data_IF_250968001515
#
_entry.id   IF_250968001515
#
_cell.length_a   1.000
_cell.length_b   1.000
_cell.length_c   1.000
_cell.angle_alpha   90.00
_cell.angle_beta   90.00
_cell.angle_gamma   90.00
#
_symmetry.space_group_name_H-M   'P 1'
#
loop_
_entity.id
_entity.type
_entity.pdbx_description
1 polymer ?
#
# COMPACT_ATOMS: atom_id res chain seq x y z
N UNK A 1 -34.41 -19.32 16.10
CA UNK A 1 -34.76 -19.86 14.83
C UNK A 1 -34.92 -18.89 13.94
N UNK A 2 -36.18 -18.77 13.60
CA UNK A 2 -37.31 -17.55 13.09
C UNK A 2 -36.74 -16.35 12.86
N UNK A 3 -36.17 -15.62 14.25
CA UNK A 3 -35.76 -13.78 14.11
C UNK A 3 -34.47 -14.39 13.07
N UNK A 4 -33.47 -15.31 13.89
CA UNK A 4 -32.35 -15.55 12.55
C UNK A 4 -32.52 -15.89 11.20
N UNK A 5 -33.32 -16.12 10.83
CA UNK A 5 -33.51 -16.41 9.47
C UNK A 5 -34.50 -15.26 8.74
N UNK A 6 -35.19 -14.52 9.64
CA UNK A 6 -35.55 -13.30 9.37
C UNK A 6 -34.65 -11.94 8.91
N UNK A 7 -33.68 -11.71 9.76
CA UNK A 7 -32.31 -11.23 10.04
C UNK A 7 -31.27 -11.46 8.78
N UNK A 8 -31.01 -12.51 8.34
CA UNK A 8 -30.52 -12.85 6.80
C UNK A 8 -31.22 -12.78 5.94
N UNK A 9 -32.52 -12.95 5.61
CA UNK A 9 -33.57 -12.37 4.76
C UNK A 9 -33.35 -10.94 4.51
N UNK A 10 -33.44 -10.34 5.47
CA UNK A 10 -33.36 -8.64 5.44
C UNK A 10 -32.38 -8.26 5.03
N UNK A 11 -31.04 -8.69 5.05
CA UNK A 11 -29.68 -8.63 4.87
C UNK A 11 -29.41 -8.65 3.47
N UNK A 12 -29.84 -9.87 2.86
CA UNK A 12 -29.39 -10.39 1.43
C UNK A 12 -30.54 -9.57 0.51
N UNK A 13 -31.70 -9.12 0.92
CA UNK A 13 -32.08 -8.35 0.13
C UNK A 13 -31.74 -6.64 0.21
N UNK A 14 -31.31 -6.02 1.09
CA UNK A 14 -30.66 -5.14 1.22
C UNK A 14 -29.24 -5.23 0.51
N UNK A 15 -28.51 -6.39 0.80
CA UNK A 15 -27.32 -6.07 -0.22
C UNK A 15 -27.88 -6.79 -1.92
N UNK A 16 -28.92 -7.22 -2.38
CA UNK A 16 -29.18 -7.13 -3.77
C UNK A 16 -29.62 -5.45 -3.97
N UNK A 17 -30.49 -5.19 -2.89
CA UNK A 17 -31.04 -3.60 -3.69
C UNK A 17 -29.36 -2.56 -3.85
N UNK A 18 -28.72 -2.83 -3.12
CA UNK A 18 -27.37 -2.45 -2.94
C UNK A 18 -26.93 -2.18 -4.26
N UNK A 19 -26.47 -3.79 -5.06
CA UNK A 19 -25.95 -4.06 -5.98
C UNK A 19 -26.73 -3.47 -6.99
N UNK A 20 -28.09 -3.24 -7.23
CA UNK A 20 -28.92 -2.90 -8.12
C UNK A 20 -28.66 -0.96 -8.42
N UNK A 21 -28.14 -0.73 -7.30
CA UNK A 21 -27.80 0.86 -7.00
C UNK A 21 -26.58 1.31 -7.71
N UNK A 22 -25.61 0.11 -8.52
CA UNK A 22 -24.28 0.18 -8.64
C UNK A 22 -23.06 0.50 -7.91
N UNK A 23 -23.29 -0.53 -6.63
CA UNK A 23 -22.15 -0.09 -5.79
C UNK A 23 -21.18 -1.51 -5.76
N UNK A 24 -20.15 -0.81 -5.48
CA UNK A 24 -19.16 -1.68 -5.68
C UNK A 24 -18.70 -2.31 -3.97
N UNK A 25 -18.57 -3.89 -4.11
CA UNK A 25 -18.21 -4.40 -2.66
C UNK A 25 -16.63 -5.03 -2.64
N UNK A 26 -15.39 -4.73 -1.90
CA UNK A 26 -14.56 -5.38 -1.98
C UNK A 26 -15.13 -6.24 -0.60
N UNK A 27 -14.38 -7.59 -0.67
CA UNK A 27 -14.56 -8.39 0.34
C UNK A 27 -13.18 -9.20 0.33
N UNK A 28 -13.07 -9.41 2.03
CA UNK A 28 -12.10 -10.37 2.04
C UNK A 28 -13.21 -11.34 3.00
N UNK A 29 -12.61 -12.71 2.68
CA UNK A 29 -12.93 -14.14 3.75
C UNK A 29 -11.88 -15.14 4.00
N UNK A 30 -12.32 -15.75 4.53
CA UNK A 30 -11.35 -16.57 5.19
C UNK A 30 -12.14 -17.89 5.60
N UNK A 31 -11.86 -18.94 6.03
CA UNK A 31 -12.56 -20.00 6.12
C UNK A 31 -13.34 -20.13 7.29
N UNK A 32 -12.77 -18.62 8.72
CA UNK A 32 -13.55 -18.59 9.15
C UNK A 32 -15.44 -17.37 9.00
N UNK A 33 -15.14 -17.15 7.47
CA UNK A 33 -16.19 -16.32 6.78
C UNK A 33 -15.88 -14.95 6.83
N UNK A 34 -16.19 -14.31 6.90
CA UNK A 34 -16.04 -11.91 6.34
C UNK A 34 -15.08 -11.89 7.32
N UNK A 35 -13.99 -11.58 6.69
CA UNK A 35 -13.08 -10.88 7.56
C UNK A 35 -12.95 -9.14 7.59
N UNK A 36 -13.10 -9.04 6.30
CA UNK A 36 -13.38 -7.31 5.84
C UNK A 36 -14.65 -7.09 4.67
N UNK A 37 -14.94 -6.15 5.18
CA UNK A 37 -16.28 -5.53 3.93
C UNK A 37 -16.18 -4.45 4.03
N UNK A 38 -16.07 -4.00 2.38
CA UNK A 38 -16.31 -2.06 2.46
C UNK A 38 -16.92 -2.04 0.90
N UNK A 39 -17.95 -1.01 1.10
CA UNK A 39 -18.96 -0.83 0.27
C UNK A 39 -18.37 0.55 -0.07
N UNK A 40 -18.29 0.64 -1.82
CA UNK A 40 -17.89 2.17 -2.27
C UNK A 40 -19.40 2.47 -3.36
N UNK A 41 -19.20 3.47 -3.45
CA UNK A 41 -20.87 4.55 -4.37
C UNK A 41 -20.24 5.43 -5.36
N UNK A 42 -19.92 5.85 -6.29
CA UNK A 42 -19.94 6.77 -7.34
C UNK A 42 -20.76 7.62 -6.96
N UNK A 43 -20.95 8.99 -7.06
CA UNK A 43 -21.87 9.76 -6.79
C UNK A 43 -22.01 11.60 -6.93
N UNK A 44 -22.46 11.82 -7.42
CA UNK A 44 -22.77 13.12 -7.83
C UNK A 44 -23.55 14.42 -7.36
N UNK A 45 -23.36 14.27 -5.98
CA UNK A 45 -24.95 15.21 -5.02
C UNK A 45 -24.04 15.99 -3.87
N UNK A 46 -24.78 16.85 -3.65
CA UNK A 46 -24.06 17.92 -2.53
C UNK A 46 -24.17 17.40 -1.39
N UNK A 47 -23.05 17.71 -0.29
CA UNK A 47 -23.04 16.98 0.90
C UNK A 47 -23.73 17.98 1.76
N UNK A 48 -25.14 17.60 2.64
CA UNK A 48 -24.97 19.00 3.42
C UNK A 48 -24.98 18.94 4.73
N UNK A 49 -23.91 19.90 5.48
CA UNK A 49 -23.37 19.82 6.28
C UNK A 49 -24.29 21.17 7.57
N UNK A 50 -23.80 20.76 8.60
CA UNK A 50 -24.45 21.23 9.66
C UNK A 50 -24.44 22.99 9.41
N UNK A 51 -23.03 23.45 9.16
CA UNK A 51 -23.09 24.90 8.69
C UNK A 51 -22.85 25.05 7.15
N UNK A 52 -23.42 24.42 6.38
CA UNK A 52 -23.42 24.61 5.28
C UNK A 52 -23.67 23.47 4.02
N UNK A 53 -23.18 23.76 2.80
CA UNK A 53 -23.02 22.47 2.14
C UNK A 53 -22.03 22.63 1.30
N UNK A 54 -21.42 21.02 0.77
CA UNK A 54 -20.58 20.81 -0.11
C UNK A 54 -20.74 20.77 -1.62
N UNK A 55 -20.51 21.40 -2.31
CA UNK A 55 -20.72 21.59 -3.68
C UNK A 55 -20.91 20.25 -4.26
N UNK A 56 -21.97 20.01 -5.16
CA UNK A 56 -21.67 18.90 -5.76
C UNK A 56 -20.56 18.87 -6.88
N UNK A 57 -19.70 17.49 -6.83
CA UNK A 57 -18.40 16.94 -7.37
C UNK A 57 -18.74 15.45 -7.88
N UNK A 58 -18.01 14.94 -8.62
CA UNK A 58 -17.85 13.69 -8.77
C UNK A 58 -17.18 12.99 -7.56
N UNK A 59 -17.42 12.05 -6.64
CA UNK A 59 -17.26 11.77 -5.65
C UNK A 59 -17.20 9.88 -5.44
N UNK A 60 -16.33 9.36 -4.76
CA UNK A 60 -16.00 7.82 -4.52
C UNK A 60 -16.63 8.01 -3.06
N UNK A 61 -17.79 7.94 -2.36
CA UNK A 61 -18.09 7.60 -1.03
C UNK A 61 -17.59 5.99 -0.42
N UNK A 62 -17.18 5.68 0.46
CA UNK A 62 -17.24 4.63 1.37
C UNK A 62 -18.54 4.71 2.07
N UNK A 63 -19.53 3.76 1.77
CA UNK A 63 -20.81 3.61 2.84
C UNK A 63 -20.67 2.89 3.55
N UNK A 64 -19.61 1.47 4.00
CA UNK A 64 -19.42 1.13 5.05
C UNK A 64 -18.14 0.56 4.93
N UNK A 65 -17.77 0.04 5.65
CA UNK A 65 -16.19 -0.35 6.44
C UNK A 65 -16.49 -1.11 7.51
N UNK A 66 -16.02 -2.38 7.56
CA UNK A 66 -16.33 -3.87 8.77
C UNK A 66 -14.81 -3.87 8.41
N UNK A 67 -14.22 -4.43 9.44
CA UNK A 67 -13.68 -5.47 9.40
C UNK A 67 -13.45 -6.59 11.02
N UNK A 68 -13.75 -7.54 10.78
CA UNK A 68 -14.38 -8.54 12.03
C UNK A 68 -12.81 -8.24 13.04
N UNK A 69 -13.65 -8.87 14.20
CA UNK A 69 -12.48 -8.53 15.47
C UNK A 69 -11.25 -9.22 15.67
N UNK A 70 -11.42 -10.18 15.02
CA UNK A 70 -9.77 -11.35 14.51
C UNK A 70 -8.90 -11.02 14.19
N UNK A 71 -9.58 -10.33 13.15
CA UNK A 71 -8.08 -9.00 12.58
C UNK A 71 -7.73 -8.19 12.54
N UNK A 72 -8.28 -7.35 14.25
CA UNK A 72 -7.74 -6.75 14.77
C UNK A 72 -6.31 -6.99 15.26
N UNK A 73 -5.36 -5.96 15.03
CA UNK A 73 -3.89 -5.88 15.01
C UNK A 73 -3.24 -6.67 14.02
N UNK A 74 -3.94 -6.90 12.82
CA UNK A 74 -2.99 -7.87 11.76
C UNK A 74 -2.86 -6.83 10.40
N UNK A 75 -3.08 -5.58 10.46
CA UNK A 75 -3.10 -4.51 9.39
C UNK A 75 -4.17 -4.72 8.59
N UNK A 76 -4.86 -5.36 8.26
CA UNK A 76 -5.74 -5.57 7.23
C UNK A 76 -6.76 -3.94 7.14
N UNK A 77 -6.89 -3.23 8.29
CA UNK A 77 -7.67 -1.95 8.16
C UNK A 77 -6.72 -0.75 7.37
N UNK A 78 -5.39 -1.20 7.50
CA UNK A 78 -4.70 -0.18 6.56
C UNK A 78 -4.56 -0.55 5.04
N UNK A 79 -4.64 -2.27 4.78
CA UNK A 79 -4.49 -2.36 3.90
C UNK A 79 -6.32 -2.21 3.24
N UNK A 80 -7.60 -2.44 3.69
CA UNK A 80 -8.17 -1.97 3.18
C UNK A 80 -8.78 -0.59 2.98
N UNK A 81 -8.27 0.25 3.56
CA UNK A 81 -7.78 1.85 3.07
C UNK A 81 -7.10 1.77 1.99
N UNK A 82 -6.27 1.52 2.00
CA UNK A 82 -4.80 1.08 0.61
C UNK A 82 -6.43 1.13 -0.38
N UNK A 83 -6.44 -0.26 -0.70
CA UNK A 83 -7.47 -1.12 -1.35
C UNK A 83 -8.46 -0.16 -2.12
N UNK A 84 -9.34 0.76 -1.34
CA UNK A 84 -10.30 1.66 -1.57
C UNK A 84 -9.82 3.39 -2.40
N UNK A 85 -8.22 3.63 -1.76
CA UNK A 85 -7.53 4.81 -2.44
C UNK A 85 -7.12 4.20 -3.66
N UNK A 86 -6.76 3.02 -3.88
CA UNK A 86 -5.94 2.80 -5.18
C UNK A 86 -7.68 2.68 -6.58
N UNK A 87 -8.99 2.37 -5.50
CA UNK A 87 -9.87 2.17 -6.37
C UNK A 87 -10.56 3.48 -6.88
N UNK A 88 -10.14 4.78 -5.77
CA UNK A 88 -10.23 6.07 -6.32
C UNK A 88 -9.28 6.68 -7.47
N UNK A 89 -8.21 6.27 -7.24
CA UNK A 89 -7.30 7.15 -7.85
C UNK A 89 -7.36 6.38 -9.14
N UNK A 90 -7.80 5.20 -9.87
CA UNK A 90 -8.06 4.36 -11.04
C UNK A 90 -9.30 4.97 -11.55
N UNK A 91 -10.68 5.21 -10.68
CA UNK A 91 -11.52 6.27 -11.01
C UNK A 91 -11.86 7.53 -11.82
N UNK A 92 -10.29 8.47 -11.16
CA UNK A 92 -10.39 9.25 -12.41
C UNK A 92 -11.44 10.49 -11.20
N UNK A 93 -12.15 10.13 -10.60
CA UNK A 93 -12.84 11.31 -9.22
C UNK A 93 -12.05 11.90 -8.47
N UNK A 94 -13.30 13.43 -8.48
CA UNK A 94 -12.62 14.44 -7.79
C UNK A 94 -11.78 13.94 -6.28
N UNK A 95 -13.13 13.75 -5.74
CA UNK A 95 -12.67 13.13 -4.39
C UNK A 95 -13.48 11.88 -3.97
N UNK A 96 -12.80 11.74 -2.49
CA UNK A 96 -13.06 10.46 -1.96
C UNK A 96 -13.36 10.78 -0.46
N UNK A 97 -15.01 9.92 0.15
CA UNK A 97 -15.01 10.81 1.66
C UNK A 97 -15.72 9.48 2.05
N UNK A 98 -15.45 9.69 3.08
CA UNK A 98 -16.41 8.57 4.24
C UNK A 98 -17.30 9.62 5.36
N UNK A 99 -18.31 8.98 6.01
CA UNK A 99 -18.77 9.80 7.16
C UNK A 99 -18.54 8.63 8.46
N UNK A 100 -18.10 9.53 9.58
CA UNK A 100 -17.98 8.77 10.67
C UNK A 100 -18.56 9.30 11.95
N UNK A 101 -19.13 8.45 12.71
CA UNK A 101 -19.13 8.74 14.54
C UNK A 101 -17.51 9.04 15.03
N UNK A 102 -17.62 10.52 15.87
CA UNK A 102 -16.61 10.53 16.81
C UNK A 102 -15.69 9.93 17.67
N UNK A 103 -16.69 8.63 17.94
CA UNK A 103 -16.57 7.52 19.14
C UNK A 103 -15.49 6.48 18.19
N UNK A 104 -15.62 6.46 16.55
CA UNK A 104 -14.53 5.73 15.96
C UNK A 104 -12.74 5.96 15.67
N UNK A 105 -12.96 6.53 16.78
CA UNK A 105 -10.92 7.07 16.78
C UNK A 105 -9.91 6.47 15.80
N UNK A 106 -9.77 5.36 16.05
CA UNK A 106 -9.04 4.54 15.52
C UNK A 106 -9.13 4.27 13.74
N UNK A 107 -10.38 4.54 13.38
CA UNK A 107 -10.89 4.48 11.56
C UNK A 107 -10.74 6.43 11.30
N UNK A 108 -11.05 7.16 12.97
CA UNK A 108 -10.49 8.46 12.15
C UNK A 108 -9.47 8.64 11.90
N UNK A 109 -8.58 8.11 12.97
CA UNK A 109 -6.76 8.26 13.08
C UNK A 109 -6.23 7.90 11.69
N UNK A 110 -6.80 6.32 11.20
CA UNK A 110 -6.36 6.33 9.99
C UNK A 110 -6.81 7.17 9.25
N UNK A 111 -7.90 7.31 8.38
CA UNK A 111 -8.35 8.24 7.77
C UNK A 111 -7.15 9.68 8.03
N UNK A 112 -7.32 10.48 8.60
CA UNK A 112 -6.45 11.20 8.93
C UNK A 112 -5.12 11.02 8.53
N UNK A 113 -4.78 9.70 8.90
CA UNK A 113 -3.11 9.42 8.60
C UNK A 113 -2.90 9.54 7.23
N UNK A 114 -3.75 8.91 6.36
CA UNK A 114 -3.84 8.51 4.85
C UNK A 114 -4.38 10.40 4.23
N UNK A 115 -4.37 11.34 4.94
CA UNK A 115 -4.63 12.77 3.91
C UNK A 115 -6.16 12.63 3.79
N UNK A 116 -7.29 12.58 4.71
CA UNK A 116 -8.26 13.04 5.10
C UNK A 116 -8.32 14.13 5.94
N UNK A 117 -9.26 14.72 5.51
CA UNK A 117 -9.63 16.15 6.30
C UNK A 117 -11.21 15.98 6.93
N UNK A 118 -11.60 16.60 7.97
CA UNK A 118 -12.85 16.94 8.65
C UNK A 118 -13.55 17.97 8.07
N UNK A 119 -14.51 17.82 7.03
CA UNK A 119 -15.00 19.01 6.53
C UNK A 119 -16.06 19.99 7.28
N UNK A 120 -16.73 19.13 8.38
CA UNK A 120 -17.73 19.38 9.07
C UNK A 120 -18.73 17.94 9.59
N UNK A 121 -19.63 18.45 10.53
CA UNK A 121 -20.61 16.91 10.65
C UNK A 121 -21.65 17.00 9.75
N UNK A 122 -22.36 16.36 9.28
CA UNK A 122 -23.85 16.05 8.40
C UNK A 122 -24.81 15.92 9.39
N UNK A 123 -26.13 16.01 8.48
CA UNK A 123 -26.98 16.18 9.55
C UNK A 123 -27.28 15.24 10.49
N UNK A 124 -26.98 14.15 10.49
CA UNK A 124 -26.73 12.63 11.14
C UNK A 124 -25.98 12.90 12.82
N UNK A 125 -25.26 14.33 12.65
CA UNK A 125 -24.00 14.05 13.53
C UNK A 125 -23.13 13.08 13.42
N UNK A 126 -22.64 12.50 12.40
CA UNK A 126 -21.60 12.33 11.74
C UNK A 126 -20.39 12.75 11.18
N UNK A 127 -18.81 12.88 11.43
CA UNK A 127 -18.15 13.93 10.91
C UNK A 127 -17.99 13.33 9.26
N UNK A 128 -17.68 14.17 8.34
CA UNK A 128 -17.37 14.02 7.25
C UNK A 128 -16.16 14.28 6.70
N UNK A 129 -15.31 13.04 6.53
CA UNK A 129 -13.52 13.46 5.75
C UNK A 129 -13.38 12.90 4.90
N UNK A 130 -12.91 14.55 3.62
CA UNK A 130 -12.62 14.28 2.84
C UNK A 130 -11.31 13.96 2.49
N UNK A 131 -10.91 13.28 1.23
CA UNK A 131 -9.31 13.70 0.29
C UNK A 131 -9.69 13.82 -1.04
N UNK A 132 -9.18 14.96 -1.71
CA UNK A 132 -9.50 15.41 -2.89
C UNK A 132 -7.69 15.61 -3.45
N UNK A 133 -8.13 14.87 -4.80
CA UNK A 133 -7.00 14.61 -6.02
C UNK A 133 -6.32 16.06 -5.88
N UNK A 134 -7.27 17.59 -5.76
CA UNK A 134 -6.64 18.38 -6.48
C UNK A 134 -6.33 19.38 -5.32
N UNK A 135 -6.16 18.87 -4.32
CA UNK A 135 -5.30 19.10 -3.21
C UNK A 135 -4.70 17.83 -2.41
N UNK A 136 -3.36 18.13 -2.84
CA UNK A 136 -2.69 16.29 -1.61
C UNK A 136 -1.66 16.85 -1.13
N UNK A 137 -1.31 16.70 -0.03
CA UNK A 137 -0.17 17.33 0.99
C UNK A 137 1.14 16.23 0.21
N UNK A 138 1.80 16.32 -0.43
CA UNK A 138 3.05 15.82 -0.86
C UNK A 138 4.00 15.96 0.18
N UNK A 139 4.18 16.21 1.12
CA UNK A 139 4.86 16.46 2.58
C UNK A 139 5.11 14.99 2.92
N UNK A 140 3.89 14.30 3.29
CA UNK A 140 4.05 12.86 3.59
C UNK A 140 3.44 12.00 2.60
N UNK A 141 4.45 10.24 2.31
CA UNK A 141 3.71 9.86 1.80
C UNK A 141 2.81 9.03 2.03
N UNK A 142 2.25 9.16 3.28
CA UNK A 142 0.93 8.55 4.10
C UNK A 142 -0.39 9.61 3.75
N UNK A 143 0.08 11.01 3.49
CA UNK A 143 -0.97 11.95 3.15
C UNK A 143 -1.00 11.80 1.78
N UNK A 144 0.02 11.80 1.46
CA UNK A 144 -0.04 11.62 -0.78
C UNK A 144 -0.79 10.38 -1.16
N UNK A 145 -0.44 9.24 -0.43
CA UNK A 145 -1.01 8.10 -1.32
C UNK A 145 -2.59 8.48 -1.44
N UNK A 146 -3.25 7.80 -2.78
CA UNK A 146 -2.31 6.74 -3.49
C UNK A 146 -1.17 7.58 -4.70
N UNK A 147 -0.79 8.61 -4.79
CA UNK A 147 -0.44 9.84 -5.43
C UNK A 147 1.24 10.13 -5.14
N UNK A 148 2.23 9.64 -6.30
CA UNK A 148 3.58 10.45 -5.62
C UNK A 148 3.81 11.56 -6.12
N UNK A 149 4.84 12.41 -5.14
CA UNK A 149 5.15 13.55 -5.36
C UNK A 149 5.66 13.87 -7.06
N UNK A 150 5.08 14.59 -7.45
CA UNK A 150 5.84 14.61 -8.70
C UNK A 150 7.11 15.45 -8.99
N UNK A 151 7.35 16.31 -8.24
CA UNK A 151 8.68 16.43 -7.49
C UNK A 151 10.28 15.86 -7.23
N UNK A 152 9.86 14.67 -6.73
CA UNK A 152 10.60 13.49 -5.74
C UNK A 152 12.19 13.88 -6.62
N UNK A 153 13.06 13.70 -5.68
CA UNK A 153 14.43 13.94 -6.25
C UNK A 153 14.93 12.87 -6.87
N UNK A 154 14.58 11.56 -6.71
CA UNK A 154 15.12 10.65 -7.84
C UNK A 154 14.31 8.97 -7.35
N UNK A 155 14.85 7.96 -8.19
CA UNK A 155 14.10 7.10 -7.68
C UNK A 155 15.66 5.65 -7.66
N UNK A 156 15.02 4.51 -7.73
CA UNK A 156 16.14 3.41 -7.54
C UNK A 156 15.34 1.83 -7.78
N UNK A 157 16.36 1.09 -7.49
CA UNK A 157 15.65 -0.31 -7.06
C UNK A 157 15.98 -0.92 -5.88
N UNK A 158 14.74 -1.10 -5.65
CA UNK A 158 14.90 -2.31 -4.25
C UNK A 158 15.13 -3.49 -4.23
N UNK A 159 16.25 -4.61 -4.61
CA UNK A 159 16.31 -5.86 -4.82
C UNK A 159 16.08 -6.25 -3.76
N UNK A 160 14.95 -7.85 -3.62
CA UNK A 160 14.39 -8.41 -3.08
C UNK A 160 14.69 -9.97 -3.73
N UNK A 161 14.81 -10.65 -2.81
CA UNK A 161 14.94 -12.21 -3.01
C UNK A 161 13.38 -12.42 -3.36
N UNK A 162 12.78 -13.91 -4.23
CA UNK A 162 12.16 -14.02 -4.77
C UNK A 162 10.97 -14.63 -3.52
N UNK A 163 11.71 -15.48 -2.69
CA UNK A 163 11.34 -15.98 -1.46
C UNK A 163 10.53 -15.05 -0.16
N UNK A 164 11.18 -13.84 -0.55
CA UNK A 164 10.86 -12.52 0.78
C UNK A 164 9.62 -11.66 -0.03
N UNK A 165 10.11 -11.63 -1.46
CA UNK A 165 9.53 -11.16 -1.88
C UNK A 165 7.72 -11.31 -2.04
N UNK A 166 7.50 -12.53 -2.36
CA UNK A 166 6.38 -13.30 -3.00
C UNK A 166 5.55 -13.05 -1.27
N UNK A 167 5.83 -13.10 -0.15
CA UNK A 167 5.42 -12.82 0.84
C UNK A 167 5.34 -11.79 1.36
N UNK A 168 5.98 -11.04 1.22
CA UNK A 168 5.52 -8.81 1.19
C UNK A 168 4.64 -7.81 0.29
N UNK A 169 4.66 -8.87 -1.13
CA UNK A 169 3.69 -8.33 -2.34
C UNK A 169 3.14 -8.96 -2.87
N UNK A 170 1.82 -9.27 -2.73
CA UNK A 170 1.19 -10.36 -2.91
C UNK A 170 0.27 -10.25 -4.39
N UNK A 171 0.18 -8.97 -4.31
CA UNK A 171 -1.09 -8.65 -5.31
C UNK A 171 -0.06 -8.14 -6.83
N UNK A 172 1.51 -8.58 -6.69
CA UNK A 172 2.35 -8.77 -7.74
C UNK A 172 1.96 -10.02 -8.82
N UNK A 173 1.24 -10.40 -8.44
CA UNK A 173 0.15 -11.74 -9.32
C UNK A 173 1.43 -12.44 -10.39
N UNK A 174 2.40 -13.45 -9.64
CA UNK A 174 3.29 -14.14 -10.30
C UNK A 174 2.12 -15.21 -10.25
N UNK A 175 2.18 -16.25 -11.26
CA UNK A 175 1.63 -17.37 -11.39
C UNK A 175 2.26 -18.32 -10.24
N UNK A 176 0.94 -19.40 -9.62
CA UNK A 176 1.19 -20.15 -8.41
C UNK A 176 1.89 -19.53 -7.18
N UNK A 177 1.66 -18.00 -6.87
CA UNK A 177 1.36 -17.47 -5.33
C UNK A 177 0.65 -18.37 -4.27
N UNK A 178 0.61 -18.94 -3.38
CA UNK A 178 -0.08 -19.25 -2.52
C UNK A 178 0.50 -19.19 -0.81
N UNK A 179 0.32 -18.05 -0.42
CA UNK A 179 0.58 -17.32 0.92
C UNK A 179 -0.23 -18.68 2.16
N UNK A 180 0.82 -18.91 3.09
CA UNK A 180 0.37 -20.38 3.34
C UNK A 180 0.47 -19.83 5.25
N UNK A 181 0.80 -18.99 5.37
CA UNK A 181 1.56 -18.57 6.73
C UNK A 181 1.12 -16.96 7.53
N UNK A 182 0.66 -17.52 8.99
CA UNK A 182 0.06 -16.38 9.62
C UNK A 182 0.76 -14.71 9.42
N UNK A 183 1.92 -15.05 9.72
CA UNK A 183 3.23 -13.86 9.83
C UNK A 183 3.01 -13.49 8.23
N UNK A 184 3.08 -13.96 7.76
CA UNK A 184 2.77 -13.62 6.18
C UNK A 184 1.42 -13.01 5.88
N UNK A 185 0.49 -13.05 6.36
CA UNK A 185 -1.10 -12.40 6.15
C UNK A 185 -0.68 -10.93 6.69
N UNK A 186 0.09 -10.84 7.89
CA UNK A 186 0.20 -9.37 8.75
C UNK A 186 1.02 -8.46 7.56
N UNK A 187 2.57 -8.78 7.43
CA UNK A 187 3.08 -7.99 5.68
C UNK A 187 2.42 -8.13 4.73
N UNK A 188 1.74 -9.10 4.50
CA UNK A 188 0.68 -8.87 2.88
C UNK A 188 -0.44 -8.26 3.36
N UNK A 189 -0.95 -7.71 4.34
CA UNK A 189 -2.02 -7.20 4.13
C UNK A 189 -2.03 -5.76 4.91
N UNK A 190 -1.06 -4.99 5.44
CA UNK A 190 -0.87 -3.55 5.52
C UNK A 190 -0.22 -3.13 4.30
N UNK A 191 -0.22 -1.63 3.94
CA UNK A 191 0.34 -1.27 2.46
C UNK A 191 1.66 -0.68 3.08
N UNK A 192 2.38 -0.68 4.49
CA UNK A 192 3.75 -0.47 4.79
C UNK A 192 4.47 -1.53 4.94
N UNK A 193 5.45 -1.54 4.34
CA UNK A 193 6.20 -2.60 4.32
C UNK A 193 7.89 -2.23 5.15
N UNK A 194 8.45 -3.08 5.45
CA UNK A 194 9.49 -3.33 6.06
C UNK A 194 10.70 -4.20 5.41
N UNK A 195 11.75 -3.40 4.60
CA UNK A 195 13.09 -4.18 4.24
C UNK A 195 13.96 -4.02 5.21
N UNK A 196 14.78 -5.39 5.25
CA UNK A 196 15.93 -5.59 6.17
C UNK A 196 16.85 -5.74 5.76
N UNK A 197 18.14 -5.27 5.31
CA UNK A 197 19.10 -5.31 4.48
C UNK A 197 20.44 -5.38 4.83
N UNK A 198 21.75 -6.09 4.24
CA UNK A 198 23.05 -5.43 4.86
C UNK A 198 23.65 -4.60 3.80
N UNK A 199 22.66 -3.33 3.58
CA UNK A 199 23.48 -2.27 2.67
C UNK A 199 24.59 -1.94 3.21
N UNK A 200 25.66 -2.00 2.06
CA UNK A 200 27.07 -0.99 2.12
C UNK A 200 27.27 -0.12 1.82
N UNK A 201 26.46 0.38 0.74
CA UNK A 201 26.22 1.72 0.40
C UNK A 201 25.35 3.01 0.73
N UNK A 202 25.59 4.16 0.33
CA UNK A 202 24.45 4.95 0.41
C UNK A 202 23.40 4.62 -1.18
N UNK A 203 22.22 4.63 -1.02
CA UNK A 203 21.35 4.51 -1.64
C UNK A 203 21.07 5.90 -2.60
N UNK A 204 20.47 4.82 -3.47
CA UNK A 204 20.16 6.14 -4.56
C UNK A 204 18.97 7.04 -4.69
N UNK A 205 17.92 6.86 -3.45
CA UNK A 205 17.20 7.38 -3.02
C UNK A 205 16.84 7.70 -1.60
N UNK A 206 16.01 8.89 -1.36
CA UNK A 206 15.76 9.59 0.04
C UNK A 206 14.07 9.10 0.56
N UNK A 207 14.35 9.62 1.87
CA UNK A 207 12.72 9.80 2.18
C UNK A 207 11.56 10.38 1.29
N UNK A 208 10.81 9.96 0.69
CA UNK A 208 9.74 10.77 -0.42
C UNK A 208 9.78 10.42 -1.32
N UNK A 209 10.97 9.55 -2.23
CA UNK A 209 11.31 9.38 -3.43
C UNK A 209 10.70 8.03 -3.61
N UNK A 210 10.36 7.67 -4.45
CA UNK A 210 9.46 6.38 -5.00
C UNK A 210 10.81 5.37 -5.55
N UNK A 211 10.41 4.26 -5.27
CA UNK A 211 11.39 2.99 -5.51
C UNK A 211 10.87 1.93 -6.52
N UNK A 212 11.25 1.62 -7.40
CA UNK A 212 10.60 0.08 -8.11
C UNK A 212 11.04 -1.40 -7.70
N UNK A 213 10.53 -2.32 -6.89
CA UNK A 213 10.33 -3.49 -6.55
C UNK A 213 10.88 -4.60 -6.97
N UNK A 214 11.79 -4.86 -7.07
CA UNK A 214 13.25 -5.61 -8.12
C UNK A 214 12.40 -7.01 -7.57
N UNK A 215 12.04 -7.97 -8.10
CA UNK A 215 11.97 -9.59 -7.70
C UNK A 215 13.12 -10.16 -8.32
N UNK A 216 14.41 -10.70 -7.28
CA UNK A 216 15.44 -11.60 -7.98
C UNK A 216 14.86 -12.52 -7.85
N UNK A 217 14.97 -13.87 -8.77
CA UNK A 217 14.59 -15.28 -8.91
C UNK A 217 16.16 -15.61 -8.35
N UNK A 218 15.68 -16.68 -7.81
CA UNK A 218 17.30 -16.98 -6.87
C UNK A 218 17.21 -18.63 -7.27
N UNK A 219 16.49 -19.23 -8.12
CA UNK A 219 16.32 -20.45 -7.69
C UNK A 219 16.32 -21.34 -9.33
N UNK A 220 17.70 -21.81 -9.75
CA UNK A 220 17.68 -22.25 -11.29
C UNK A 220 17.94 -21.80 -12.08
N UNK A 221 17.96 -21.87 -13.37
CA UNK A 221 18.02 -20.87 -14.81
C UNK A 221 17.28 -19.67 -14.87
N UNK A 222 17.75 -19.12 -16.20
CA UNK A 222 16.74 -17.87 -16.90
C UNK A 222 16.53 -16.80 -15.91
N UNK A 223 17.62 -16.23 -14.81
CA UNK A 223 17.11 -15.34 -14.23
C UNK A 223 16.81 -13.90 -14.82
N UNK A 224 17.67 -14.07 -16.18
CA UNK A 224 17.66 -12.69 -16.86
C UNK A 224 16.01 -12.26 -17.67
N UNK A 225 15.04 -13.64 -17.70
CA UNK A 225 13.68 -13.22 -17.53
C UNK A 225 12.92 -13.58 -16.60
N UNK A 226 13.15 -14.08 -15.28
CA UNK A 226 12.54 -14.57 -14.38
C UNK A 226 12.71 -13.94 -13.05
N UNK A 227 13.61 -12.78 -13.04
CA UNK A 227 14.09 -11.53 -12.39
C UNK A 227 12.72 -10.44 -12.94
N UNK A 228 12.17 -9.20 -12.37
CA UNK A 228 11.41 -8.33 -12.99
C UNK A 228 10.98 -7.06 -11.97
N UNK A 229 10.84 -6.11 -12.59
CA UNK A 229 10.12 -5.23 -11.31
C UNK A 229 8.38 -6.23 -11.25
N UNK A 230 8.07 -5.66 -10.04
CA UNK A 230 6.86 -6.27 -9.83
C UNK A 230 6.05 -4.84 -9.47
N UNK A 231 6.11 -4.15 -8.86
CA UNK A 231 5.25 -3.13 -7.88
C UNK A 231 6.65 -1.87 -7.50
N UNK A 232 5.89 -0.74 -7.13
CA UNK A 232 6.79 0.58 -6.50
C UNK A 232 6.02 1.04 -5.38
N UNK A 233 6.78 1.37 -4.70
CA UNK A 233 6.80 1.75 -3.78
C UNK A 233 7.07 3.42 -3.23
N UNK A 234 6.72 4.06 -1.75
CA UNK A 234 7.80 5.35 -1.53
C UNK A 234 7.90 5.10 -0.37
N UNK A 235 9.24 5.59 -0.25
CA UNK A 235 10.20 5.45 1.23
C UNK A 235 9.61 6.37 1.99
N UNK A 236 9.09 5.45 3.17
CA UNK A 236 8.67 6.22 4.88
C UNK A 236 9.97 7.09 5.43
N UNK A 237 10.93 5.94 5.71
CA UNK A 237 11.72 5.92 7.09
C UNK A 237 13.10 5.17 6.42
N UNK A 238 14.45 5.44 6.66
CA UNK A 238 15.94 4.91 6.09
C UNK A 238 15.89 4.91 7.73
N UNK A 239 16.52 3.62 8.08
CA UNK A 239 16.63 3.24 9.23
C UNK A 239 18.40 2.47 9.55
N UNK A 240 19.35 3.48 9.53
CA UNK A 240 20.74 2.63 10.18
C UNK A 240 20.36 1.94 11.02
N UNK A 241 20.93 1.21 11.38
CA UNK A 241 20.42 -0.02 12.76
C UNK A 241 21.99 -0.52 13.20
N UNK A 242 22.96 -0.82 12.19
CA UNK A 242 24.45 -1.15 12.55
C UNK A 242 25.25 -0.71 11.85
N UNK A 243 26.08 -0.23 11.58
CA UNK A 243 27.07 0.49 10.49
C UNK A 243 28.70 -0.12 11.38
N UNK A 244 29.79 -1.14 10.30
CA UNK A 244 30.87 -1.17 10.27
C UNK A 244 31.09 -2.06 11.35
N UNK A 245 30.08 -3.13 12.19
CA UNK A 245 30.00 -3.65 13.42
C UNK A 245 28.89 -2.62 14.57
N UNK A 246 29.22 -1.46 14.43
CA UNK A 246 28.84 -0.66 15.45
C UNK A 246 27.13 -0.66 15.68
N UNK A 247 26.57 -0.99 16.52
CA UNK A 247 25.22 -1.35 16.97
C UNK A 247 25.21 0.67 16.91
N UNK A 248 24.13 1.00 16.39
CA UNK A 248 23.48 2.43 16.19
C UNK A 248 22.36 2.30 17.36
N UNK A 249 21.81 1.36 17.43
CA UNK A 249 20.74 1.30 18.50
C UNK A 249 20.81 0.19 19.08
N UNK A 250 19.81 -0.20 19.97
CA UNK A 250 19.71 -1.70 20.88
C UNK A 250 18.77 -2.24 20.08
N UNK A 251 19.06 -3.63 20.22
CA UNK A 251 17.44 -4.69 19.45
C UNK A 251 16.10 -4.48 19.62
N UNK A 252 16.43 -3.81 20.99
CA UNK A 252 14.68 -4.22 21.58
C UNK A 252 14.45 -2.58 20.46
N UNK A 253 14.73 -1.69 20.24
CA UNK A 253 14.46 -0.41 19.80
C UNK A 253 14.37 -0.68 18.61
N UNK A 254 15.45 -1.79 17.94
CA UNK A 254 14.79 -1.85 16.36
C UNK A 254 13.57 -2.64 16.15
N UNK A 255 13.28 -3.88 16.98
CA UNK A 255 12.10 -4.55 17.15
C UNK A 255 11.13 -3.52 17.11
N UNK A 256 11.25 -2.79 17.61
CA UNK A 256 9.79 -1.60 17.91
C UNK A 256 9.79 -0.87 16.91
N UNK A 257 10.51 -0.40 16.21
CA UNK A 257 10.75 0.36 14.97
C UNK A 257 10.28 -0.64 13.64
N UNK A 258 11.11 -1.74 13.86
CA UNK A 258 10.26 -2.68 12.93
C UNK A 258 8.41 -2.92 12.90
N UNK A 259 8.27 -3.41 13.97
CA UNK A 259 6.84 -3.51 14.39
C UNK A 259 6.74 -5.24 13.84
N UNK A 260 4.92 -4.82 13.24
CA UNK A 260 4.86 -6.60 12.69
C UNK A 260 5.11 -6.51 11.37
N UNK A 261 5.69 -5.79 10.87
CA UNK A 261 6.07 -5.76 8.90
C UNK A 261 7.44 -6.13 8.65
N UNK A 262 7.68 -6.89 9.43
CA UNK A 262 9.12 -7.77 8.76
C UNK A 262 8.50 -9.04 8.35
N UNK A 263 8.65 -9.73 7.18
CA UNK A 263 8.76 -11.04 7.04
C UNK A 263 9.77 -11.66 7.69
N UNK A 264 10.75 -11.32 8.71
CA UNK A 264 11.81 -12.00 9.52
C UNK A 264 10.92 -12.27 10.58
N UNK A 265 10.78 -13.19 10.94
CA UNK A 265 10.85 -13.43 12.22
C UNK A 265 11.84 -12.69 13.74
N UNK A 266 11.38 -12.48 14.95
CA UNK A 266 12.43 -12.21 16.04
C UNK A 266 13.92 -12.69 16.07
N UNK A 267 13.85 -14.04 15.82
CA UNK A 267 15.22 -14.80 16.12
C UNK A 267 15.88 -14.70 14.84
N UNK A 268 15.36 -14.37 13.76
CA UNK A 268 16.04 -14.25 12.22
C UNK A 268 16.89 -12.93 12.41
N UNK A 269 15.60 -11.74 12.95
CA UNK A 269 16.43 -10.65 12.84
C UNK A 269 17.30 -10.33 14.05
N UNK A 270 17.32 -11.08 15.17
CA UNK A 270 18.40 -11.18 16.11
C UNK A 270 19.78 -11.77 15.26
N UNK A 271 19.88 -12.63 14.55
CA UNK A 271 20.66 -13.13 13.52
C UNK A 271 21.15 -12.08 13.10
N UNK A 272 20.86 -11.52 12.28
CA UNK A 272 20.87 -10.66 11.10
C UNK A 272 21.83 -9.56 12.05
N UNK A 273 21.07 -8.51 13.34
CA UNK A 273 21.17 -7.62 14.20
C UNK A 273 22.31 -7.97 14.69
N UNK A 274 23.36 -9.57 15.29
CA UNK A 274 24.69 -10.00 16.19
C UNK A 274 25.30 -10.14 14.51
N UNK A 275 25.04 -10.36 13.64
CA UNK A 275 26.15 -11.22 12.76
C UNK A 275 26.27 -9.98 10.98
N UNK A 276 25.46 -10.06 10.83
CA UNK A 276 25.61 -8.77 9.47
C UNK A 276 26.33 -7.28 9.89
N UNK A 277 27.58 -7.47 9.02
CA UNK A 277 28.35 -6.18 9.39
C UNK A 277 27.47 -5.07 9.50
N UNK A 278 26.48 -4.57 8.66
CA UNK A 278 25.98 -3.55 8.70
C UNK A 278 24.33 -3.68 8.46
N UNK A 279 23.61 -2.78 9.26
CA UNK A 279 21.80 -3.31 8.84
C UNK A 279 21.15 -2.45 8.90
N UNK A 280 20.70 -2.12 7.67
CA UNK A 280 19.50 -0.78 7.34
C UNK A 280 18.27 -1.58 6.83
N UNK A 281 17.89 -0.78 7.97
CA UNK A 281 16.05 -1.01 7.60
C UNK A 281 15.27 -0.09 6.45
N UNK A 282 14.74 0.08 5.42
CA UNK A 282 13.65 0.38 4.54
C UNK A 282 12.20 -0.17 4.98
N UNK A 283 11.67 1.25 5.66
CA UNK A 283 9.95 1.66 5.47
C UNK A 283 9.46 2.12 4.33
N UNK A 284 9.01 1.60 3.63
CA UNK A 284 7.89 1.92 2.33
C UNK A 284 6.72 1.92 2.31
N UNK A 285 5.96 2.73 1.66
CA UNK A 285 4.37 2.54 1.19
C UNK A 285 3.94 1.74 -0.04
N UNK A 286 3.65 0.87 0.01
CA UNK A 286 3.24 0.28 -1.17
C UNK A 286 2.43 1.27 -2.04
N UNK A 287 2.47 1.80 -3.30
CA UNK A 287 2.00 2.86 -3.93
C UNK A 287 0.91 1.88 -5.30
N UNK A 288 1.99 0.62 -5.39
CA UNK A 288 0.97 -0.15 -6.84
C UNK A 288 2.29 -1.36 -7.64
N UNK A 289 1.18 -1.83 -8.16
CA UNK A 289 1.90 -3.25 -8.87
C UNK A 289 1.30 -3.25 -9.88
N UNK A 290 2.08 -4.00 -10.89
CA UNK A 290 2.07 -4.19 -12.41
C UNK A 290 1.00 -4.81 -12.84
N UNK A 291 1.01 -6.20 -12.06
CA UNK A 291 -0.48 -6.75 -12.60
C UNK A 291 0.41 -8.05 -13.56
N UNK A 292 -0.63 -9.26 -13.50
CA UNK A 292 0.08 -10.18 -14.18
C UNK A 292 0.09 -9.73 -15.65
N UNK A 293 1.45 -10.52 -16.05
CA UNK A 293 1.88 -10.59 -17.27
C UNK A 293 2.62 -9.00 -17.79
N UNK A 294 2.44 -7.56 -16.77
CA UNK A 294 3.05 -6.87 -17.42
C UNK A 294 4.48 -6.60 -16.11
N UNK A 295 4.78 -7.16 -15.50
CA UNK A 295 6.09 -7.14 -15.00
C UNK A 295 7.18 -7.08 -15.92
N UNK A 296 8.17 -5.79 -15.66
CA UNK A 296 8.87 -5.50 -16.08
C UNK A 296 9.98 -6.43 -15.65
N UNK A 297 10.93 -7.61 -16.99
CA UNK A 297 11.99 -8.32 -16.87
C UNK A 297 13.55 -7.82 -16.85
N UNK A 298 14.47 -8.28 -16.49
CA UNK A 298 15.76 -7.70 -16.43
C UNK A 298 16.32 -7.56 -18.16
N UNK A 299 15.82 -8.24 -18.72
CA UNK A 299 16.29 -8.15 -20.25
C UNK A 299 15.94 -6.89 -20.84
N UNK A 300 14.28 -6.57 -20.78
CA UNK A 300 14.07 -5.23 -21.06
C UNK A 300 14.81 -4.18 -20.26
N UNK A 301 14.89 -4.43 -19.10
CA UNK A 301 15.73 -3.01 -18.27
C UNK A 301 17.11 -2.88 -19.11
N UNK A 302 17.90 -4.12 -19.54
CA UNK A 302 18.83 -3.92 -19.91
C UNK A 302 19.37 -3.83 -21.56
N UNK A 303 18.25 -3.83 -22.05
CA UNK A 303 18.18 -3.35 -23.69
C UNK A 303 17.19 -1.68 -23.72
N UNK A 304 16.93 -1.50 -22.98
CA UNK A 304 16.80 0.02 -22.86
C UNK A 304 17.84 0.87 -21.97
N UNK A 305 18.52 0.26 -21.61
CA UNK A 305 19.84 1.25 -20.54
C UNK A 305 19.53 1.45 -19.27
N UNK A 306 18.22 0.81 -18.23
CA UNK A 306 18.19 0.78 -17.26
C UNK A 306 18.53 0.56 -16.36
N UNK A 307 19.34 -0.60 -16.84
CA UNK A 307 20.32 -2.23 -16.39
C UNK A 307 22.07 -1.93 -16.80
N UNK A 308 22.50 -1.75 -16.04
CA UNK A 308 24.06 -1.98 -16.39
C UNK A 308 24.71 -2.59 -15.87
N UNK A 309 26.12 -2.82 -15.85
CA UNK A 309 27.22 -3.12 -15.33
C UNK A 309 27.55 -3.06 -13.94
N UNK A 310 26.67 -2.31 -13.67
CA UNK A 310 27.10 -1.78 -12.12
C UNK A 310 25.54 -2.63 -11.10
N UNK A 311 26.46 -2.62 -10.09
CA UNK A 311 25.00 -3.35 -9.07
C UNK A 311 23.52 -2.68 -9.03
N UNK A 312 22.66 -3.34 -9.58
CA UNK A 312 21.53 -2.55 -9.69
C UNK A 312 20.80 -1.40 -8.33
N UNK A 313 20.93 -1.75 -7.43
CA UNK A 313 20.19 -1.49 -6.41
C UNK A 313 20.97 -0.26 -6.10
N UNK A 314 22.43 0.93 -6.83
CA UNK A 314 23.21 1.81 -6.75
C UNK A 314 22.85 2.71 -8.07
N UNK A 315 22.11 2.17 -8.60
CA UNK A 315 21.75 2.45 -9.72
C UNK A 315 20.80 3.95 -9.56
N UNK A 316 20.71 5.34 -9.32
CA UNK A 316 19.76 6.01 -9.94
C UNK A 316 18.89 5.97 -11.16
N UNK A 317 18.09 6.14 -11.23
CA UNK A 317 16.80 6.80 -12.10
C UNK A 317 16.63 7.86 -11.69
N UNK A 318 16.61 8.46 -12.88
CA UNK A 318 15.60 9.79 -12.79
C UNK A 318 14.19 9.69 -13.18
N UNK A 319 13.18 11.08 -13.32
CA UNK A 319 11.82 10.99 -13.37
C UNK A 319 11.57 10.03 -14.59
N UNK A 320 12.17 10.53 -15.73
CA UNK A 320 11.96 10.04 -17.15
C UNK A 320 11.94 8.76 -17.41
N UNK A 321 13.13 7.93 -16.92
CA UNK A 321 13.17 6.42 -16.54
C UNK A 321 11.93 5.82 -15.58
N UNK A 322 12.16 6.50 -14.36
CA UNK A 322 10.98 5.54 -13.64
C UNK A 322 9.82 6.08 -14.33
N UNK A 323 9.44 6.74 -14.63
CA UNK A 323 7.49 6.93 -15.63
C UNK A 323 7.78 5.98 -16.86
N UNK A 324 8.81 5.70 -17.83
CA UNK A 324 8.79 4.66 -18.59
C UNK A 324 8.87 3.28 -18.29
N UNK A 325 9.67 2.88 -16.81
CA UNK A 325 9.33 1.66 -16.54
C UNK A 325 7.90 1.36 -15.81
N UNK A 326 7.09 2.50 -15.48
CA UNK A 326 5.91 2.01 -14.99
C UNK A 326 4.81 2.21 -16.25
N UNK A 327 5.18 2.62 -17.58
CA UNK A 327 3.93 2.54 -18.47
C UNK A 327 4.76 1.28 -19.30
N UNK A 328 5.42 0.84 -18.90
CA UNK A 328 6.04 -0.41 -19.40
C UNK A 328 5.21 -1.55 -18.55
N UNK A 329 5.50 -1.18 -17.29
CA UNK A 329 4.50 -1.90 -16.38
C UNK A 329 3.11 -1.81 -16.70
N UNK A 330 2.32 -1.08 -17.76
CA UNK A 330 1.17 -0.98 -18.37
C UNK A 330 0.49 0.09 -16.70
N UNK A 331 1.06 0.89 -16.49
CA UNK A 331 0.68 1.63 -15.50
C UNK A 331 0.36 3.06 -16.09
N UNK A 332 -0.87 3.82 -15.97
CA UNK A 332 -1.14 5.02 -16.18
C UNK A 332 -0.45 6.22 -15.33
N UNK A 333 0.67 6.44 -16.03
CA UNK A 333 1.29 7.70 -15.28
C UNK A 333 0.48 8.73 -15.01
N UNK A 334 -0.49 9.42 -15.32
CA UNK A 334 -0.89 10.35 -14.91
C UNK A 334 -2.16 10.27 -14.32
N UNK A 335 -2.25 9.54 -13.38
CA UNK A 335 -3.10 9.00 -12.93
C UNK A 335 -2.53 8.58 -11.31
N UNK A 336 -0.83 8.61 -11.90
CA UNK A 336 -0.26 7.74 -10.33
C UNK A 336 0.80 9.50 -9.99
N UNK A 337 1.27 10.02 -10.57
CA UNK A 337 1.97 11.18 -10.49
C UNK A 337 1.44 12.34 -11.03
N UNK A 338 0.54 13.17 -10.06
CA UNK A 338 -0.60 14.29 -10.80
C UNK A 338 0.15 15.66 -10.44
N UNK A 339 0.18 16.90 -11.04
CA UNK A 339 0.81 17.96 -10.76
C UNK A 339 -0.32 18.90 -9.69
#
# INVERSE_FOLDING_TARGET
TAYRRQRQMCIRDRFKNKAQEGRTALVFSDDQGLGAFICIKNENEPIELKGGTLAACNRVKISTMKIAERFRGQRLGEGAIGLVLWKWQKSGTDEIYVTAFDKQDLLISQLEKFGFHKAGYNLNGEGVYIKSRHNIDYSDPYKSFPFINPNFHSSGYLIINDTYHDTMFPYSELKNNTLQNAVAMNVSNGLSKVYVGAQYSKLPYDVGDPILIYRRYTTGYGKRYRSCITSFCVVTKIIQAKENWNHLMSFETLLHKIGNKSVFNQEELRQRYSHDRNLLVIEMLYYGYFGEGNNVNMDWLDRNGYWGNTYPALIPLNSTAFKSILEKGNIDVSNVIID
#
